data_IF_280500393587
#
_entry.id   IF_280500393587
#
_cell.length_a   1.000
_cell.length_b   1.000
_cell.length_c   1.000
_cell.angle_alpha   90.00
_cell.angle_beta   90.00
_cell.angle_gamma   90.00
#
_symmetry.space_group_name_H-M   'P 1'
#
loop_
_entity.id
_entity.type
_entity.pdbx_description
1 polymer ?
#
# COMPACT_ATOMS: atom_id res chain seq x y z
N UNK A 1 13.40 19.40 -18.21
CA UNK A 1 14.57 18.09 -17.89
C UNK A 1 15.44 19.39 -16.80
N UNK A 2 15.51 19.14 -15.59
CA UNK A 2 16.23 19.94 -14.64
C UNK A 2 17.72 19.81 -14.46
N UNK A 3 18.69 20.47 -15.08
CA UNK A 3 19.86 20.18 -15.42
C UNK A 3 20.87 20.54 -13.88
N UNK A 4 20.02 20.39 -12.65
CA UNK A 4 20.46 20.15 -11.47
C UNK A 4 21.05 18.27 -11.39
N UNK A 5 22.32 18.41 -10.83
CA UNK A 5 22.93 16.87 -10.60
C UNK A 5 22.41 16.90 -8.64
N UNK A 6 22.09 15.95 -8.88
CA UNK A 6 21.55 15.05 -7.78
C UNK A 6 22.44 15.45 -6.33
N UNK A 7 21.84 15.98 -5.23
CA UNK A 7 22.54 15.74 -4.34
C UNK A 7 22.91 14.66 -3.88
N UNK A 8 24.40 14.14 -3.49
CA UNK A 8 25.14 12.88 -2.45
C UNK A 8 24.30 12.77 -1.46
N UNK A 9 23.65 11.97 -0.63
CA UNK A 9 23.32 11.96 0.87
C UNK A 9 24.67 10.72 1.17
N UNK A 10 24.96 10.60 2.24
CA UNK A 10 25.56 9.69 3.15
C UNK A 10 24.56 8.63 3.42
N UNK A 11 24.82 7.06 3.46
CA UNK A 11 24.04 6.04 3.43
C UNK A 11 23.48 6.28 5.05
N UNK A 12 24.53 6.46 6.18
CA UNK A 12 23.95 6.69 7.48
C UNK A 12 23.04 7.49 7.86
N UNK A 13 23.11 8.77 7.22
CA UNK A 13 21.90 9.61 7.10
C UNK A 13 20.68 9.54 6.71
N UNK A 14 21.05 8.67 5.45
CA UNK A 14 19.31 8.10 5.15
C UNK A 14 19.00 7.42 5.81
N UNK A 15 19.67 6.08 6.36
CA UNK A 15 19.26 5.41 7.16
C UNK A 15 18.35 5.77 8.43
N UNK A 16 18.83 6.78 9.09
CA UNK A 16 18.89 7.49 10.31
C UNK A 16 17.53 7.98 9.61
N UNK A 17 17.35 8.76 8.71
CA UNK A 17 15.83 9.62 8.40
C UNK A 17 14.66 8.51 8.22
N UNK A 18 14.97 7.55 7.57
CA UNK A 18 14.00 6.47 7.13
C UNK A 18 13.39 6.09 8.07
N UNK A 19 14.45 5.73 9.44
CA UNK A 19 14.04 4.95 10.38
C UNK A 19 13.78 5.94 11.32
N UNK A 20 13.92 7.43 11.40
CA UNK A 20 13.10 8.48 12.33
C UNK A 20 11.77 8.61 11.93
N UNK A 21 11.70 8.41 10.64
CA UNK A 21 10.11 8.22 9.93
C UNK A 21 9.21 7.23 10.57
N UNK A 22 10.05 5.80 10.33
CA UNK A 22 9.24 4.72 10.55
C UNK A 22 8.90 4.94 12.24
N UNK A 23 9.49 5.13 12.99
CA UNK A 23 9.14 4.95 14.28
C UNK A 23 8.46 5.93 15.05
N UNK A 24 7.60 6.88 13.91
CA UNK A 24 7.12 7.41 14.42
C UNK A 24 5.55 6.72 14.32
N UNK A 25 4.69 6.67 15.66
CA UNK A 25 3.13 5.99 15.18
C UNK A 25 2.86 7.22 14.45
N UNK A 26 1.92 8.34 14.25
CA UNK A 26 1.94 8.75 13.08
C UNK A 26 2.97 10.28 12.88
N UNK A 27 2.83 10.67 11.53
CA UNK A 27 3.14 11.43 10.14
C UNK A 27 2.28 12.37 9.98
N UNK A 28 2.78 13.72 9.81
CA UNK A 28 1.90 15.02 9.30
C UNK A 28 1.78 14.74 7.92
N UNK A 29 2.90 13.71 7.31
CA UNK A 29 3.56 13.90 5.76
C UNK A 29 4.10 12.79 5.54
N UNK A 30 4.11 11.82 4.53
CA UNK A 30 4.13 11.16 3.72
C UNK A 30 5.69 11.28 3.42
N UNK A 31 6.83 10.34 3.43
CA UNK A 31 7.81 10.37 3.21
C UNK A 31 8.00 10.07 1.51
N UNK A 32 8.55 10.98 0.52
CA UNK A 32 8.86 10.41 -0.37
C UNK A 32 10.08 10.26 -0.69
N UNK A 33 10.78 9.19 -1.18
CA UNK A 33 12.09 8.61 -1.60
C UNK A 33 12.09 8.25 -3.15
N UNK A 34 13.25 9.51 -3.20
CA UNK A 34 12.98 9.84 -5.16
C UNK A 34 14.82 9.66 -5.20
N UNK A 35 14.78 9.20 -6.20
CA UNK A 35 16.79 9.46 -7.29
C UNK A 35 16.66 8.53 -8.47
N UNK A 36 17.90 8.18 -8.98
CA UNK A 36 17.74 7.29 -10.30
C UNK A 36 17.71 6.12 -9.86
N UNK A 37 17.49 5.33 -11.00
CA UNK A 37 17.50 3.98 -11.23
C UNK A 37 18.90 3.83 -10.86
N UNK A 38 18.73 2.35 -10.12
CA UNK A 38 19.70 1.60 -9.77
C UNK A 38 20.63 2.05 -8.53
N UNK A 39 20.52 2.93 -8.36
CA UNK A 39 20.79 3.80 -6.88
C UNK A 39 20.83 2.79 -5.55
N UNK A 40 20.21 1.87 -5.41
CA UNK A 40 19.78 0.81 -4.37
C UNK A 40 18.63 1.23 -3.64
N UNK A 41 17.74 2.02 -3.99
CA UNK A 41 16.68 2.55 -3.23
C UNK A 41 16.07 1.13 -2.33
N UNK A 42 15.56 0.34 -3.68
CA UNK A 42 14.97 -0.96 -3.03
C UNK A 42 15.71 -1.95 -2.23
N UNK A 43 17.27 -2.12 -2.73
CA UNK A 43 17.81 -2.95 -2.04
C UNK A 43 17.95 -2.52 -0.66
N UNK A 44 18.05 -1.02 -0.07
CA UNK A 44 18.38 -0.60 0.93
C UNK A 44 17.09 -1.45 1.97
N UNK A 45 15.66 -0.92 1.11
CA UNK A 45 14.75 -1.08 2.02
C UNK A 45 14.74 -2.23 2.40
N UNK A 46 14.19 -3.55 1.51
CA UNK A 46 14.41 -4.81 1.32
C UNK A 46 15.76 -5.72 2.23
N UNK A 47 17.07 -5.50 1.75
CA UNK A 47 17.71 -5.87 2.74
C UNK A 47 17.93 -5.01 3.72
N UNK A 48 18.38 -4.44 4.43
CA UNK A 48 18.70 -3.58 5.73
C UNK A 48 17.78 -3.38 6.20
N UNK A 49 16.54 -2.71 5.75
CA UNK A 49 15.66 -1.69 6.78
C UNK A 49 14.46 -3.13 7.04
N UNK A 50 14.04 -3.16 6.27
CA UNK A 50 12.62 -4.33 6.09
C UNK A 50 12.48 -5.28 7.52
N UNK A 51 13.77 -5.65 7.62
CA UNK A 51 13.81 -6.64 8.50
C UNK A 51 14.01 -6.13 10.27
N UNK A 52 13.92 -4.75 9.82
CA UNK A 52 13.94 -4.34 11.81
C UNK A 52 12.63 -3.55 11.64
N UNK A 53 12.12 -3.29 10.38
CA UNK A 53 11.06 -2.39 10.64
C UNK A 53 9.45 -3.46 11.03
N UNK A 54 9.87 -4.78 10.88
CA UNK A 54 9.09 -5.92 11.30
C UNK A 54 9.66 -6.69 12.59
N UNK A 55 10.61 -5.85 13.44
CA UNK A 55 10.89 -6.62 14.40
C UNK A 55 10.08 -5.26 15.52
N UNK A 56 9.69 -6.16 16.84
CA UNK A 56 8.54 -5.75 18.06
C UNK A 56 7.60 -5.54 17.15
N UNK A 57 6.94 -4.43 17.99
CA UNK A 57 5.40 -3.90 17.59
C UNK A 57 4.89 -3.59 16.15
N UNK A 58 6.10 -3.29 15.23
CA UNK A 58 5.91 -3.32 14.15
C UNK A 58 5.82 -3.95 12.97
N UNK A 59 4.68 -3.38 12.32
CA UNK A 59 4.64 -4.44 10.90
C UNK A 59 4.64 -3.13 9.92
N UNK A 60 5.36 -3.90 8.54
CA UNK A 60 5.43 -2.92 7.42
C UNK A 60 4.47 -3.82 6.39
N UNK A 61 3.68 -2.91 5.61
CA UNK A 61 3.11 -3.36 4.26
C UNK A 61 4.18 -3.22 3.19
N UNK A 62 4.62 -3.81 2.08
CA UNK A 62 5.43 -3.64 1.14
C UNK A 62 4.73 -4.03 0.17
N UNK A 63 4.05 -3.01 -0.72
CA UNK A 63 3.76 -3.01 -1.94
C UNK A 63 4.72 -2.91 -3.19
N UNK A 64 4.86 -3.40 -3.62
CA UNK A 64 5.98 -3.26 -5.41
C UNK A 64 4.88 -3.16 -6.76
N UNK A 65 4.58 -2.27 -6.65
CA UNK A 65 3.97 -1.99 -8.40
C UNK A 65 4.03 -2.89 -9.43
N UNK A 66 5.79 -2.64 -9.56
CA UNK A 66 6.39 -3.30 -10.73
C UNK A 66 6.24 -5.18 -10.53
N UNK A 67 6.20 -5.26 -9.18
CA UNK A 67 5.94 -7.20 -8.93
C UNK A 67 5.12 -7.81 -10.37
N UNK A 68 4.00 -7.23 -10.73
CA UNK A 68 3.14 -7.41 -11.51
C UNK A 68 4.06 -7.60 -13.39
N UNK A 69 4.77 -7.02 -13.58
CA UNK A 69 5.76 -7.15 -14.42
C UNK A 69 6.44 -8.31 -14.65
N UNK A 70 6.13 -9.76 -15.14
CA UNK A 70 6.92 -10.62 -14.99
C UNK A 70 8.44 -10.64 -15.83
N UNK A 71 8.16 -9.80 -16.47
CA UNK A 71 9.65 -10.08 -17.69
C UNK A 71 10.71 -8.91 -17.24
N UNK A 72 10.36 -8.33 -16.17
CA UNK A 72 10.85 -6.64 -15.20
C UNK A 72 11.17 -6.94 -13.90
N UNK A 73 10.93 -8.17 -13.29
CA UNK A 73 10.97 -8.07 -11.55
C UNK A 73 11.67 -8.86 -11.08
N UNK A 74 12.86 -9.17 -9.88
CA UNK A 74 13.62 -10.33 -9.35
C UNK A 74 12.95 -11.24 -8.67
N UNK A 75 11.19 -10.58 -8.06
CA UNK A 75 10.45 -12.23 -8.07
C UNK A 75 10.53 -13.54 -8.99
N UNK A 76 10.92 -12.70 -10.36
CA UNK A 76 10.35 -14.05 -11.55
C UNK A 76 11.81 -14.42 -12.31
N UNK A 77 13.06 -14.22 -11.20
CA UNK A 77 13.82 -14.36 -11.79
C UNK A 77 14.71 -13.44 -12.89
N UNK A 78 14.39 -12.47 -12.85
CA UNK A 78 14.26 -11.44 -13.98
C UNK A 78 14.91 -9.90 -13.13
N UNK A 79 15.67 -9.11 -14.05
CA UNK A 79 16.12 -7.88 -13.58
C UNK A 79 15.52 -6.71 -13.73
N UNK A 80 15.38 -5.69 -12.47
CA UNK A 80 14.90 -4.59 -13.06
C UNK A 80 14.96 -4.01 -14.28
N UNK A 81 14.06 -3.28 -14.47
CA UNK A 81 14.74 -2.66 -15.83
C UNK A 81 15.17 -1.40 -16.08
N UNK A 82 16.66 -1.65 -16.96
CA UNK A 82 17.27 -0.26 -17.11
C UNK A 82 16.91 1.19 -17.70
N UNK A 83 15.80 0.62 -18.69
CA UNK A 83 15.18 1.87 -19.01
C UNK A 83 13.77 2.14 -18.43
N UNK A 84 12.94 3.45 -19.14
CA UNK A 84 11.85 3.85 -18.45
C UNK A 84 10.58 2.93 -17.75
N UNK A 85 10.23 2.50 -16.81
CA UNK A 85 9.02 1.45 -16.88
C UNK A 85 8.04 2.07 -17.45
N UNK A 86 7.99 3.42 -18.43
CA UNK A 86 7.31 3.69 -19.65
C UNK A 86 7.38 2.70 -20.48
N UNK A 87 8.82 2.62 -20.96
CA UNK A 87 8.97 1.19 -22.09
C UNK A 87 8.77 0.16 -21.91
N UNK A 88 8.22 -0.45 -20.75
CA UNK A 88 7.93 -1.52 -20.20
C UNK A 88 6.11 -1.98 -20.72
N UNK A 89 5.80 -3.09 -20.77
CA UNK A 89 4.65 -3.51 -21.04
C UNK A 89 3.49 -3.06 -19.66
N UNK A 90 3.07 -1.89 -19.65
CA UNK A 90 2.29 -1.40 -18.56
C UNK A 90 1.13 -2.59 -18.04
N UNK A 91 1.40 -2.68 -16.19
CA UNK A 91 0.41 -3.63 -15.70
C UNK A 91 -0.76 -3.53 -16.06
N UNK A 92 -1.73 -4.50 -15.50
CA UNK A 92 -3.13 -4.09 -15.52
C UNK A 92 -3.24 -3.48 -14.07
N UNK A 93 -3.99 -1.93 -13.85
CA UNK A 93 -4.81 -1.80 -13.30
C UNK A 93 -5.66 -2.18 -12.04
N UNK A 94 -6.58 -3.31 -12.34
CA UNK A 94 -7.00 -4.06 -11.55
C UNK A 94 -6.10 -4.60 -10.39
N UNK A 95 -4.83 -5.49 -10.91
CA UNK A 95 -4.21 -6.28 -10.16
C UNK A 95 -3.35 -5.67 -9.13
N UNK A 96 -2.60 -3.83 -10.06
CA UNK A 96 -1.82 -3.10 -9.43
C UNK A 96 -2.92 -2.82 -7.67
N UNK A 97 -4.28 -2.34 -7.63
CA UNK A 97 -4.96 -2.53 -7.23
C UNK A 97 -4.90 -3.09 -6.14
N UNK A 98 -5.71 -4.31 -6.36
CA UNK A 98 -6.06 -5.84 -5.56
C UNK A 98 -4.19 -5.63 -4.70
N UNK A 99 -3.10 -5.81 -5.38
CA UNK A 99 -2.21 -6.06 -4.47
C UNK A 99 -1.85 -5.27 -3.33
N UNK A 100 -2.28 -3.68 -3.31
CA UNK A 100 -2.49 -2.54 -2.73
C UNK A 100 -3.58 -3.19 -1.46
N UNK A 101 -4.98 -3.80 -2.23
CA UNK A 101 -6.20 -3.64 -0.70
C UNK A 101 -5.93 -4.92 -0.09
N UNK A 102 -4.74 -5.68 -0.77
CA UNK A 102 -4.81 -7.12 -0.27
C UNK A 102 -3.53 -7.45 1.15
N UNK A 103 -3.11 -6.28 0.87
CA UNK A 103 -1.61 -5.96 1.79
C UNK A 103 -2.29 -5.05 2.82
N UNK A 104 -3.18 -3.41 3.03
CA UNK A 104 -3.89 -3.15 3.64
C UNK A 104 -4.73 -4.03 4.77
N UNK A 105 -5.53 -4.86 3.53
CA UNK A 105 -6.61 -5.74 4.28
C UNK A 105 -5.53 -6.60 5.39
N UNK A 106 -4.52 -7.06 4.92
CA UNK A 106 -3.51 -8.14 5.49
C UNK A 106 -2.66 -7.60 6.88
N UNK A 107 -2.53 -6.14 6.96
CA UNK A 107 -2.42 -5.26 7.90
C UNK A 107 -3.52 -5.17 8.96
N UNK A 108 -4.34 -4.85 8.53
CA UNK A 108 -5.72 -4.53 9.28
C UNK A 108 -6.22 -5.69 10.14
N UNK A 109 -5.94 -7.06 9.32
CA UNK A 109 -6.25 -8.01 10.10
C UNK A 109 -5.66 -8.26 11.35
N UNK A 110 -4.38 -8.51 11.09
CA UNK A 110 -3.21 -8.28 12.43
C UNK A 110 -3.45 -6.96 13.16
N UNK A 111 -3.91 -5.96 12.72
CA UNK A 111 -4.64 -5.22 13.82
C UNK A 111 -5.92 -5.25 14.55
N UNK A 112 -6.71 -6.25 13.83
CA UNK A 112 -7.75 -6.79 14.54
C UNK A 112 -7.55 -8.23 15.43
N UNK A 113 -6.61 -8.92 15.36
CA UNK A 113 -5.76 -9.63 16.18
C UNK A 113 -5.40 -9.44 17.12
N UNK A 114 -5.04 -7.95 17.20
CA UNK A 114 -4.26 -7.42 18.16
C UNK A 114 -5.21 -6.55 19.28
N UNK A 115 -6.81 -6.79 18.97
CA UNK A 115 -7.52 -5.84 19.40
C UNK A 115 -7.36 -4.46 19.18
N UNK A 116 -6.72 -3.79 18.66
CA UNK A 116 -6.65 -2.47 18.26
C UNK A 116 -7.73 -1.80 17.56
N UNK A 117 -8.91 -2.76 16.93
CA UNK A 117 -9.35 -2.30 15.79
C UNK A 117 -10.79 -3.33 16.57
N UNK A 118 -11.49 -2.00 16.32
CA UNK A 118 -13.20 -2.76 16.62
C UNK A 118 -14.23 -2.27 15.38
N UNK A 119 -15.22 -3.29 15.81
CA UNK A 119 -16.71 -3.00 14.87
C UNK A 119 -16.82 -1.74 15.42
N UNK A 120 -16.70 -0.97 16.06
CA UNK A 120 -17.34 0.09 16.52
C UNK A 120 -16.28 1.38 16.02
N UNK A 121 -14.97 1.44 15.87
CA UNK A 121 -14.27 1.77 14.92
C UNK A 121 -14.00 1.94 13.34
N UNK A 122 -14.43 0.68 12.63
CA UNK A 122 -14.87 1.11 11.35
C UNK A 122 -16.19 1.47 11.43
N UNK A 123 -17.06 1.15 11.92
CA UNK A 123 -17.86 1.64 11.48
C UNK A 123 -18.29 3.62 11.92
N UNK A 124 -17.89 3.95 12.53
CA UNK A 124 -17.22 5.39 12.93
C UNK A 124 -16.63 6.17 11.95
N UNK A 125 -15.25 5.57 11.40
CA UNK A 125 -14.34 5.74 10.39
C UNK A 125 -15.48 5.57 9.16
N UNK A 126 -16.13 4.36 8.57
CA UNK A 126 -17.06 4.34 7.52
C UNK A 126 -17.82 5.62 6.99
N UNK A 127 -18.52 5.66 8.29
CA UNK A 127 -19.67 6.61 8.31
C UNK A 127 -19.37 8.29 8.48
N UNK A 128 -18.14 8.49 8.44
CA UNK A 128 -17.46 9.96 8.27
C UNK A 128 -17.39 10.28 7.14
N UNK A 129 -17.49 9.12 5.77
CA UNK A 129 -17.71 9.48 4.41
C UNK A 129 -18.68 8.88 3.61
N UNK A 130 -19.76 8.10 4.29
CA UNK A 130 -20.51 7.17 3.39
C UNK A 130 -21.60 7.36 4.28
N UNK A 131 -22.56 8.06 3.34
CA UNK A 131 -23.92 7.30 3.92
C UNK A 131 -24.40 6.12 3.61
N UNK A 132 -24.82 5.32 5.07
CA UNK A 132 -24.41 3.87 5.17
C UNK A 132 -25.92 3.11 4.87
N UNK A 133 -27.04 4.01 5.18
CA UNK A 133 -28.48 3.50 5.18
C UNK A 133 -28.80 2.85 4.24
N UNK A 134 -28.76 3.29 3.08
CA UNK A 134 -29.80 2.70 1.96
C UNK A 134 -28.91 1.46 1.31
N UNK A 135 -27.50 1.01 1.83
CA UNK A 135 -26.44 0.55 1.63
C UNK A 135 -26.29 -1.25 2.30
N UNK A 136 -26.61 -0.38 3.66
CA UNK A 136 -27.15 -1.46 4.76
C UNK A 136 -28.22 -1.95 4.72
N UNK A 137 -29.43 -1.40 4.49
CA UNK A 137 -30.82 -1.82 4.14
C UNK A 137 -30.79 -2.75 3.15
N UNK A 138 -30.28 -2.68 2.04
CA UNK A 138 -29.91 -3.34 0.95
C UNK A 138 -29.12 -5.00 0.97
N UNK A 139 -28.08 -4.72 1.94
CA UNK A 139 -27.42 -6.00 2.33
C UNK A 139 -28.15 -6.55 2.97
N UNK A 140 -28.66 -6.41 4.23
CA UNK A 140 -29.73 -6.69 5.46
C UNK A 140 -30.97 -7.22 4.09
N UNK A 141 -31.27 -6.86 3.43
CA UNK A 141 -32.67 -7.79 2.25
C UNK A 141 -32.26 -8.73 1.41
N UNK A 142 -30.93 -8.85 1.00
CA UNK A 142 -30.04 -9.76 0.50
C UNK A 142 -30.08 -10.91 1.03
N UNK A 143 -29.56 -10.81 2.22
CA UNK A 143 -29.40 -11.48 3.55
C UNK A 143 -30.21 -12.59 3.99
N UNK A 144 -31.86 -11.56 3.94
CA UNK A 144 -32.72 -12.03 4.82
C UNK A 144 -33.92 -13.16 3.53
N UNK A 145 -33.20 -13.55 2.55
CA UNK A 145 -34.23 -13.80 1.57
C UNK A 145 -35.19 -15.22 1.23
N UNK A 146 -35.20 -15.23 2.77
CA UNK A 146 -36.29 -16.18 2.57
C UNK A 146 -37.24 -16.27 4.22
N UNK A 147 -37.52 -14.96 4.58
CA UNK A 147 -37.81 -14.40 5.49
C UNK A 147 -38.85 -13.36 4.88
N UNK A 148 -39.96 -13.20 4.68
CA UNK A 148 -41.19 -12.48 4.14
C UNK A 148 -40.41 -11.05 4.67
N UNK A 149 -41.07 -10.05 3.97
CA UNK A 149 -40.26 -8.92 3.52
C UNK A 149 -40.80 -7.96 4.95
N UNK A 150 -40.21 -7.73 5.95
CA UNK A 150 -40.23 -7.22 7.48
C UNK A 150 -39.79 -5.41 6.42
N UNK A 151 -40.66 -4.50 6.63
CA UNK A 151 -40.53 -3.26 5.79
C UNK A 151 -39.32 -3.31 7.02
N UNK A 152 -38.07 -2.83 6.94
CA UNK A 152 -37.13 -2.09 7.44
C UNK A 152 -37.84 -0.60 7.58
N UNK A 153 -38.28 -0.57 9.06
CA UNK A 153 -38.76 1.06 9.28
C UNK A 153 -37.53 2.11 8.71
N UNK A 154 -38.02 3.44 8.25
CA UNK A 154 -37.46 4.57 7.77
C UNK A 154 -36.82 4.94 9.21
N UNK A 155 -37.31 4.89 10.27
CA UNK A 155 -36.84 5.33 11.47
C UNK A 155 -35.35 4.91 12.06
N UNK A 156 -34.93 3.48 11.89
CA UNK A 156 -33.83 2.84 12.66
C UNK A 156 -32.99 3.83 12.24
N UNK A 157 -32.00 4.04 13.49
CA UNK A 157 -30.75 4.83 13.30
C UNK A 157 -29.44 3.52 12.66
N UNK A 158 -28.25 4.52 11.86
CA UNK A 158 -27.54 3.94 11.34
C UNK A 158 -26.62 2.86 12.12
N UNK A 159 -26.43 3.45 13.03
CA UNK A 159 -25.78 1.89 14.65
C UNK A 159 -26.52 1.14 14.60
N UNK A 160 -28.18 1.10 14.58
CA UNK A 160 -28.51 -0.31 14.93
C UNK A 160 -28.65 -1.20 13.48
N UNK A 161 -28.87 -0.38 12.21
CA UNK A 161 -28.77 -1.01 11.13
C UNK A 161 -27.41 -1.89 11.00
N UNK A 162 -25.83 -1.34 11.49
CA UNK A 162 -24.68 -1.84 11.55
C UNK A 162 -24.87 -3.14 12.15
N UNK A 163 -25.40 -2.96 13.48
CA UNK A 163 -25.14 -4.25 14.29
C UNK A 163 -26.16 -5.51 13.94
N UNK A 164 -27.19 -4.54 13.05
CA UNK A 164 -28.22 -5.69 12.66
C UNK A 164 -27.28 -6.67 11.19
N UNK A 165 -26.78 -5.64 10.66
CA UNK A 165 -26.25 -6.23 9.51
C UNK A 165 -25.22 -7.26 9.79
N UNK A 166 -23.93 -6.59 10.74
CA UNK A 166 -22.94 -7.50 11.82
C UNK A 166 -23.20 -8.78 12.36
N UNK A 167 -24.75 -8.70 12.79
CA UNK A 167 -25.42 -9.49 13.16
C UNK A 167 -25.59 -10.96 12.01
N UNK A 168 -26.69 -11.18 10.91
CA UNK A 168 -26.74 -11.09 9.78
C UNK A 168 -25.85 -11.98 9.10
N UNK A 169 -24.42 -11.19 8.85
CA UNK A 169 -23.35 -11.38 8.35
C UNK A 169 -22.75 -12.69 9.22
N UNK A 170 -22.47 -12.50 10.54
CA UNK A 170 -21.75 -13.29 11.28
C UNK A 170 -22.32 -14.83 11.53
N UNK A 171 -24.01 -15.08 10.97
CA UNK A 171 -24.59 -15.79 11.34
C UNK A 171 -24.45 -16.99 10.09
N UNK A 172 -23.75 -16.24 8.63
CA UNK A 172 -23.50 -16.85 7.39
C UNK A 172 -21.82 -16.60 7.71
N UNK A 173 -21.43 -16.09 8.18
CA UNK A 173 -19.68 -17.01 7.65
C UNK A 173 -18.79 -17.85 8.54
N UNK A 174 -18.37 -18.56 7.61
CA UNK A 174 -18.11 -19.88 7.96
C UNK A 174 -17.20 -19.64 8.96
N UNK A 175 -17.29 -20.39 10.23
CA UNK A 175 -16.66 -20.53 11.72
C UNK A 175 -15.39 -21.09 11.35
N UNK A 176 -14.80 -21.85 10.29
CA UNK A 176 -13.80 -22.41 9.84
C UNK A 176 -12.96 -21.16 9.17
N UNK A 177 -13.55 -19.98 8.76
CA UNK A 177 -12.64 -19.12 7.66
C UNK A 177 -12.36 -17.93 8.65
N UNK A 178 -12.98 -17.66 9.93
CA UNK A 178 -12.86 -17.29 10.74
C UNK A 178 -11.69 -17.41 12.02
N UNK A 179 -11.72 -18.87 11.96
CA UNK A 179 -10.69 -19.63 12.72
C UNK A 179 -9.41 -19.99 12.24
N UNK A 180 -9.61 -19.75 11.19
CA UNK A 180 -7.94 -19.37 10.19
C UNK A 180 -7.62 -18.60 9.84
N UNK A 181 -8.58 -17.45 9.99
CA UNK A 181 -8.13 -15.98 10.04
C UNK A 181 -7.46 -15.66 11.88
N UNK A 182 -8.43 -15.94 12.87
CA UNK A 182 -8.09 -15.88 14.10
C UNK A 182 -6.80 -16.55 14.61
N UNK A 183 -6.14 -17.47 13.65
CA UNK A 183 -5.04 -18.15 14.61
C UNK A 183 -5.42 -18.81 15.31
N UNK A 184 -6.69 -19.38 15.85
CA UNK A 184 -7.07 -19.88 17.10
C UNK A 184 -6.11 -21.55 17.26
N UNK A 185 -5.66 -22.04 16.22
CA UNK A 185 -4.75 -23.49 16.26
C UNK A 185 -3.49 -23.61 16.01
N UNK A 186 -2.49 -21.89 15.96
CA UNK A 186 -1.14 -21.76 16.23
C UNK A 186 -1.15 -22.46 17.83
N UNK A 187 -0.22 -23.09 17.94
CA UNK A 187 0.36 -23.28 19.30
C UNK A 187 1.03 -21.94 19.99
N UNK A 188 0.37 -22.10 21.00
CA UNK A 188 1.05 -20.83 21.98
C UNK A 188 -0.34 -19.56 22.85
N UNK A 189 -1.63 -19.46 21.98
CA UNK A 189 -2.88 -18.51 22.24
C UNK A 189 -4.01 -18.78 22.63
N UNK A 190 -4.07 -19.31 23.82
CA UNK A 190 -5.33 -19.20 24.61
C UNK A 190 -6.31 -18.32 24.53
N UNK A 191 -6.48 -17.53 23.52
CA UNK A 191 -7.76 -16.40 23.26
C UNK A 191 -9.00 -16.49 24.52
N UNK A 192 -9.21 -15.71 25.52
CA UNK A 192 -10.91 -16.06 26.05
C UNK A 192 -11.57 -16.20 25.17
N UNK A 193 -12.99 -16.59 25.38
CA UNK A 193 -13.93 -16.88 24.67
C UNK A 193 -14.23 -15.71 24.29
N UNK A 194 -14.50 -14.52 25.13
CA UNK A 194 -15.13 -13.50 24.68
C UNK A 194 -14.07 -12.44 24.44
N UNK A 195 -13.20 -12.37 24.27
CA UNK A 195 -12.16 -11.85 23.28
C UNK A 195 -12.11 -12.50 21.83
N UNK A 196 -11.92 -13.67 21.47
CA UNK A 196 -12.27 -14.23 20.38
C UNK A 196 -13.41 -13.79 19.80
N UNK A 197 -14.67 -13.62 20.32
CA UNK A 197 -16.40 -13.33 19.83
C UNK A 197 -16.09 -11.60 19.36
N UNK A 198 -14.92 -10.97 20.58
CA UNK A 198 -15.18 -9.17 19.76
C UNK A 198 -14.06 -9.54 18.62
N UNK A 199 -12.88 -10.26 18.76
CA UNK A 199 -12.16 -10.11 16.79
C UNK A 199 -13.27 -10.37 15.99
N UNK A 200 -14.08 -11.53 16.15
CA UNK A 200 -15.21 -12.30 15.28
C UNK A 200 -15.93 -10.76 14.78
N UNK A 201 -16.66 -10.51 15.58
CA UNK A 201 -17.33 -9.65 15.33
C UNK A 201 -16.54 -7.99 14.28
N UNK A 202 -15.64 -7.91 14.93
CA UNK A 202 -13.80 -6.75 14.59
C UNK A 202 -14.46 -7.35 12.81
N UNK A 203 -13.60 -8.67 12.47
CA UNK A 203 -13.60 -8.99 11.77
C UNK A 203 -14.73 -9.24 10.59
N UNK A 204 -15.92 -9.51 11.10
CA UNK A 204 -17.46 -9.47 10.13
C UNK A 204 -17.29 -8.10 9.98
N UNK A 205 -17.23 -6.89 10.40
CA UNK A 205 -17.66 -5.70 10.28
C UNK A 205 -16.61 -5.01 9.77
N UNK A 206 -15.37 -5.48 9.30
CA UNK A 206 -14.27 -4.96 8.12
C UNK A 206 -15.03 -5.70 6.95
N UNK A 207 -15.45 -7.40 6.70
CA UNK A 207 -16.20 -7.63 5.11
C UNK A 207 -17.19 -6.77 4.75
N UNK A 208 -18.02 -6.44 6.22
CA UNK A 208 -19.19 -5.57 5.99
C UNK A 208 -19.09 -4.04 5.44
N UNK A 209 -17.74 -3.64 5.83
CA UNK A 209 -17.58 -2.35 5.34
C UNK A 209 -16.83 -2.30 3.56
N UNK A 210 -16.39 -3.35 3.54
CA UNK A 210 -15.94 -3.59 2.40
C UNK A 210 -17.41 -4.04 1.19
N UNK A 211 -17.94 -4.67 1.71
CA UNK A 211 -19.65 -5.13 0.71
C UNK A 211 -20.18 -3.59 0.93
N UNK A 212 -20.13 -3.19 1.83
CA UNK A 212 -20.93 -1.08 1.87
C UNK A 212 -20.33 -0.72 0.67
N UNK A 213 -18.67 -0.95 1.05
CA UNK A 213 -18.60 0.08 -0.47
C UNK A 213 -18.44 -0.36 -1.47
N UNK A 214 -18.57 -1.96 -2.05
CA UNK A 214 -18.77 -2.13 -3.72
C UNK A 214 -20.19 -2.20 -3.46
N UNK A 215 -21.26 -1.92 -2.93
CA UNK A 215 -22.64 -1.84 -3.15
C UNK A 215 -22.51 0.01 -3.61
N UNK A 216 -21.96 0.91 -2.99
CA UNK A 216 -21.98 2.13 -3.46
C UNK A 216 -20.97 2.65 -4.68
N UNK A 217 -20.23 1.59 -5.01
CA UNK A 217 -19.24 1.52 -6.08
C UNK A 217 -20.42 1.10 -7.48
N UNK A 218 -20.86 -0.20 -7.15
CA UNK A 218 -22.11 -0.21 -8.33
C UNK A 218 -23.23 0.56 -8.48
N UNK A 219 -23.38 1.74 -7.77
CA UNK A 219 -24.44 2.58 -8.18
C UNK A 219 -23.52 3.74 -8.73
N UNK A 220 -22.62 4.01 -9.03
CA UNK A 220 -21.50 4.32 -9.75
C UNK A 220 -20.77 4.27 -11.15
N UNK A 221 -21.07 2.68 -11.30
CA UNK A 221 -20.59 2.31 -12.20
C UNK A 221 -20.68 2.60 -13.44
N UNK A 222 -21.77 2.77 -14.04
CA UNK A 222 -22.44 3.04 -15.44
C UNK A 222 -21.48 4.69 -15.49
N UNK A 223 -21.44 5.80 -14.57
CA UNK A 223 -20.50 6.82 -14.86
C UNK A 223 -19.44 6.90 -14.79
N UNK A 224 -18.55 5.44 -13.86
CA UNK A 224 -17.25 5.45 -14.37
C UNK A 224 -17.17 4.93 -15.98
N UNK A 225 -17.68 4.39 -16.43
CA UNK A 225 -17.66 3.58 -17.83
C UNK A 225 -17.77 4.73 -18.40
N UNK A 226 -19.00 5.64 -18.60
CA UNK A 226 -19.17 6.81 -19.32
C UNK A 226 -17.88 7.77 -19.40
N UNK A 227 -17.27 7.91 -18.02
CA UNK A 227 -16.10 8.91 -18.02
C UNK A 227 -14.81 7.98 -18.65
N UNK A 228 -14.77 6.89 -18.60
CA UNK A 228 -13.85 5.88 -19.18
C UNK A 228 -13.75 6.62 -20.99
N UNK A 229 -15.22 5.98 -21.16
CA UNK A 229 -15.15 6.01 -23.00
C UNK A 229 -14.79 7.65 -23.63
N UNK A 230 -15.28 8.41 -22.41
CA UNK A 230 -15.13 9.89 -23.26
C UNK A 230 -14.02 10.63 -22.55
N UNK A 231 -12.58 10.08 -22.38
CA UNK A 231 -11.64 10.03 -21.60
C UNK A 231 -11.85 11.51 -20.60
N UNK A 232 -13.01 12.05 -19.87
CA UNK A 232 -13.01 12.99 -18.90
C UNK A 232 -12.74 12.58 -17.75
N UNK A 233 -12.47 13.99 -16.97
CA UNK A 233 -12.66 14.03 -15.40
C UNK A 233 -13.56 14.41 -14.63
N UNK A 234 -13.58 13.31 -13.12
CA UNK A 234 -14.63 13.38 -12.25
C UNK A 234 -13.67 13.64 -10.62
N UNK A 235 -13.84 14.63 -10.24
CA UNK A 235 -12.67 14.36 -8.70
C UNK A 235 -13.82 13.01 -7.99
N UNK A 236 -14.90 13.37 -7.73
CA UNK A 236 -16.11 12.33 -7.11
C UNK A 236 -15.75 11.08 -7.00
N UNK A 237 -16.13 10.76 -9.00
CA UNK A 237 -15.77 9.17 -9.05
C UNK A 237 -14.06 8.58 -8.63
N UNK A 238 -13.00 9.11 -8.87
CA UNK A 238 -11.64 9.34 -8.87
C UNK A 238 -11.43 9.18 -7.09
N UNK A 239 -12.40 9.91 -6.09
CA UNK A 239 -12.00 9.80 -4.55
C UNK A 239 -12.66 8.35 -4.40
N UNK A 240 -13.75 7.81 -5.00
CA UNK A 240 -14.60 7.11 -4.82
C UNK A 240 -13.91 5.17 -5.59
N UNK A 241 -13.05 5.67 -6.06
CA UNK A 241 -12.34 4.12 -6.53
C UNK A 241 -10.63 4.11 -5.62
N UNK A 242 -10.71 5.06 -4.82
CA UNK A 242 -10.07 5.24 -3.52
C UNK A 242 -10.43 4.97 -2.40
N UNK A 243 -11.48 4.63 -2.15
CA UNK A 243 -12.48 4.52 -0.79
C UNK A 243 -12.29 3.67 -0.14
N UNK A 244 -11.99 2.47 -0.57
CA UNK A 244 -11.86 1.28 0.00
C UNK A 244 -9.89 1.13 0.84
N UNK A 245 -9.12 1.40 0.22
CA UNK A 245 -7.64 1.91 0.77
C UNK A 245 -7.22 2.80 1.44
N UNK A 246 -7.93 4.24 1.40
CA UNK A 246 -8.19 5.04 2.48
C UNK A 246 -9.28 5.01 4.36
N UNK A 247 -10.08 3.92 3.17
CA UNK A 247 -10.58 3.66 5.07
C UNK A 247 -9.67 2.77 5.57
N UNK A 248 -9.05 1.90 5.32
CA UNK A 248 -8.06 0.70 5.67
C UNK A 248 -6.59 1.68 6.43
N UNK A 249 -6.61 2.71 5.60
CA UNK A 249 -5.28 3.72 5.77
C UNK A 249 -5.85 4.51 7.36
N UNK A 250 -7.02 4.89 7.17
CA UNK A 250 -7.46 6.09 8.01
C UNK A 250 -7.63 4.69 9.58
N UNK A 251 -7.94 3.25 9.78
CA UNK A 251 -8.07 2.35 10.65
C UNK A 251 -6.57 2.07 10.78
N UNK A 252 -5.96 1.80 10.32
CA UNK A 252 -4.54 1.42 10.31
C UNK A 252 -4.08 2.79 11.18
N UNK A 253 -4.08 3.90 11.00
CA UNK A 253 -3.18 4.91 11.24
C UNK A 253 -3.65 5.28 13.07
N UNK A 254 -5.55 4.96 13.00
CA UNK A 254 -6.07 5.28 14.11
C UNK A 254 -5.80 4.04 15.50
N UNK A 255 -5.30 2.74 14.66
CA UNK A 255 -4.60 1.70 15.69
C UNK A 255 -3.16 1.85 15.64
N UNK A 256 -2.50 2.79 15.08
CA UNK A 256 -1.17 2.99 15.68
C UNK A 256 -1.11 3.49 17.17
N UNK A 257 -0.50 2.63 18.16
CA UNK A 257 -0.35 2.73 19.20
C UNK A 257 1.39 2.32 19.67
N UNK A 258 1.63 3.07 20.74
CA UNK A 258 3.07 2.85 21.46
C UNK A 258 3.09 1.70 22.39
N UNK A 259 4.67 0.72 22.02
CA UNK A 259 4.68 -0.32 22.17
C UNK A 259 3.54 -1.79 21.90
N UNK A 260 2.66 -1.30 20.91
CA UNK A 260 1.48 -2.23 20.94
C UNK A 260 1.08 -2.76 19.22
N UNK A 261 1.33 -1.67 18.73
CA UNK A 261 1.18 -1.82 16.94
C UNK A 261 1.38 -0.52 16.21
N UNK A 262 2.75 -0.97 15.71
CA UNK A 262 3.16 0.57 15.12
C UNK A 262 3.14 -0.12 13.17
N UNK A 263 1.98 0.16 12.62
CA UNK A 263 1.95 0.22 11.01
C UNK A 263 3.23 0.99 10.35
N UNK A 264 3.49 0.59 9.51
CA UNK A 264 3.93 1.55 8.38
C UNK A 264 4.17 0.87 7.12
N UNK A 265 3.81 1.97 5.85
CA UNK A 265 3.57 1.50 4.62
C UNK A 265 4.70 1.69 3.77
N UNK A 266 5.12 0.93 2.99
CA UNK A 266 6.04 1.14 1.45
C UNK A 266 4.84 0.89 0.41
N UNK A 267 5.27 1.95 -0.30
CA UNK A 267 4.57 1.87 -1.96
C UNK A 267 5.89 2.05 -3.04
N UNK A 268 6.31 1.06 -3.38
CA UNK A 268 7.72 0.82 -4.04
C UNK A 268 6.93 1.10 -5.61
N UNK A 269 7.69 1.77 -6.28
CA UNK A 269 7.58 2.34 -7.80
C UNK A 269 6.30 2.30 -8.24
N UNK A 270 6.18 3.38 -6.96
CA UNK A 270 4.99 3.93 -7.11
C UNK A 270 4.29 4.72 -8.54
N UNK A 271 4.97 5.19 -9.22
CA UNK A 271 5.07 5.40 -11.05
C UNK A 271 4.30 4.56 -12.00
N UNK A 272 4.83 2.94 -11.76
CA UNK A 272 3.94 2.15 -12.43
C UNK A 272 2.60 2.24 -12.10
N UNK A 273 2.00 2.56 -10.71
CA UNK A 273 0.50 2.85 -11.31
C UNK A 273 0.00 3.96 -11.89
N UNK A 274 0.18 4.61 -11.93
CA UNK A 274 0.36 5.95 -13.00
C UNK A 274 0.14 5.89 -14.06
N UNK A 275 1.24 4.88 -14.93
CA UNK A 275 0.87 4.37 -15.93
C UNK A 275 0.54 3.32 -16.13
N UNK A 276 -0.32 2.72 -15.67
CA UNK A 276 -1.27 0.93 -15.97
C UNK A 276 -2.34 1.72 -16.31
N UNK A 277 -2.54 -0.52 -17.22
CA UNK A 277 -3.82 -0.29 -18.12
C UNK A 277 -4.72 -0.47 -17.81
N UNK A 278 -5.69 0.11 -17.65
CA UNK A 278 -7.29 0.06 -17.67
C UNK A 278 -7.85 -1.35 -18.50
N UNK A 279 -7.82 -2.79 -17.45
CA UNK A 279 -8.28 -3.78 -18.29
C UNK A 279 -9.84 -3.96 -18.46
N UNK A 280 -10.54 -3.00 -17.21
CA UNK A 280 -12.11 -3.39 -17.09
C UNK A 280 -12.33 -1.81 -16.83
N UNK A 281 -13.52 -1.51 -16.59
CA UNK A 281 -14.63 -0.53 -16.34
C UNK A 281 -14.46 -0.40 -14.63
N UNK A 282 -14.31 -1.43 -13.80
CA UNK A 282 -14.29 -1.55 -12.68
C UNK A 282 -13.72 -0.34 -11.75
N UNK A 283 -12.94 0.53 -12.56
CA UNK A 283 -12.73 1.66 -12.01
C UNK A 283 -12.02 3.23 -12.87
N UNK A 284 -11.32 4.20 -12.44
CA UNK A 284 -11.27 5.30 -12.95
C UNK A 284 -9.59 5.03 -13.73
N UNK A 285 -9.26 5.77 -14.50
CA UNK A 285 -7.95 5.44 -15.82
C UNK A 285 -7.08 5.68 -14.39
N UNK A 286 -5.61 5.53 -14.60
CA UNK A 286 -4.73 4.60 -14.03
C UNK A 286 -3.91 5.68 -13.37
N UNK A 287 -4.25 7.24 -14.06
CA UNK A 287 -3.53 8.58 -13.91
C UNK A 287 -4.63 9.10 -12.22
N UNK A 288 -5.68 9.00 -12.91
CA UNK A 288 -6.84 9.84 -11.94
C UNK A 288 -6.99 8.95 -10.39
N UNK A 289 -6.81 7.37 -10.74
CA UNK A 289 -6.92 6.66 -9.23
C UNK A 289 -5.33 7.05 -8.66
N UNK A 290 -4.16 7.29 -9.40
CA UNK A 290 -2.73 7.22 -8.63
C UNK A 290 -2.85 8.56 -7.87
N UNK A 291 -3.26 9.81 -9.12
CA UNK A 291 -3.30 11.05 -8.05
C UNK A 291 -4.65 10.97 -6.75
N UNK A 292 -5.77 10.76 -7.03
CA UNK A 292 -6.65 10.72 -6.27
C UNK A 292 -6.23 9.88 -4.55
N UNK A 293 -5.33 8.42 -4.89
CA UNK A 293 -4.67 7.65 -3.85
C UNK A 293 -3.80 8.70 -2.96
N UNK A 294 -2.73 9.51 -3.97
CA UNK A 294 -1.77 9.99 -3.06
C UNK A 294 -2.69 10.93 -2.48
N UNK A 295 -3.21 12.09 -3.27
CA UNK A 295 -3.89 12.80 -2.48
C UNK A 295 -5.08 12.68 -0.89
N UNK A 296 -5.15 11.05 -0.92
CA UNK A 296 -5.77 10.82 0.21
C UNK A 296 -5.31 10.85 1.18
N UNK A 297 -3.67 10.14 0.85
CA UNK A 297 -2.51 10.01 2.26
C UNK A 297 -2.28 10.99 2.81
N UNK A 298 -2.13 12.38 2.14
CA UNK A 298 -1.58 13.46 2.25
C UNK A 298 -2.76 13.61 3.00
N UNK A 299 -4.13 13.72 2.53
CA UNK A 299 -5.14 14.82 3.42
C UNK A 299 -5.08 14.05 4.14
N UNK A 300 -5.14 12.33 4.69
CA UNK A 300 -4.91 12.17 5.79
C UNK A 300 -3.88 12.01 6.78
N UNK A 301 -2.58 12.55 6.19
CA UNK A 301 -1.57 12.79 7.10
C UNK A 301 -1.59 14.11 7.54
N UNK A 302 -2.08 15.58 6.64
CA UNK A 302 -2.27 17.16 7.56
C UNK A 302 -3.53 17.00 8.26
N UNK A 303 -4.65 16.11 7.88
CA UNK A 303 -6.08 16.65 8.78
C UNK A 303 -6.17 15.40 10.42
N UNK A 304 -5.30 14.36 10.16
CA UNK A 304 -5.57 13.45 11.19
C UNK A 304 -4.20 12.75 11.45
N UNK A 305 -2.95 12.36 11.11
CA UNK A 305 -1.42 12.51 11.22
C UNK A 305 -2.18 10.64 10.28
N UNK A 306 -1.42 10.68 9.42
CA UNK A 306 -1.28 9.03 9.21
C UNK A 306 -0.34 7.90 9.26
N UNK A 307 -0.28 6.67 9.70
CA UNK A 307 0.75 5.93 9.59
C UNK A 307 1.58 6.36 8.79
N UNK A 308 2.96 6.30 9.16
CA UNK A 308 4.34 6.27 8.16
C UNK A 308 4.19 5.54 7.06
N UNK A 309 4.41 6.44 5.62
CA UNK A 309 4.06 6.15 4.40
C UNK A 309 4.98 6.60 3.56
N UNK A 310 6.02 5.78 3.16
CA UNK A 310 7.12 5.75 2.40
C UNK A 310 6.83 5.41 0.46
N UNK A 311 7.15 6.60 0.28
CA UNK A 311 6.35 6.79 -1.52
C UNK A 311 8.54 6.42 -2.13
N UNK A 312 8.44 5.49 -3.27
CA UNK A 312 9.48 4.78 -3.75
C UNK A 312 9.06 5.06 -5.03
N UNK A 313 9.84 6.63 -5.98
CA UNK A 313 10.17 6.65 -6.86
C UNK A 313 11.20 6.80 -7.98
N UNK A 314 10.98 6.05 -9.25
CA UNK A 314 11.94 6.06 -9.80
C UNK A 314 12.04 7.01 -11.01
N UNK A 315 11.14 7.14 -11.60
CA UNK A 315 10.39 7.59 -13.19
C UNK A 315 9.92 9.16 -13.28
N UNK A 316 9.16 9.22 -11.64
CA UNK A 316 8.45 10.36 -11.78
C UNK A 316 8.95 11.36 -10.92
N UNK A 317 9.00 12.73 -10.83
CA UNK A 317 9.66 13.79 -10.52
C UNK A 317 8.47 14.21 -9.33
N UNK A 318 7.86 13.91 -8.08
CA UNK A 318 7.35 14.18 -6.91
C UNK A 318 7.74 15.78 -6.35
N UNK A 319 8.45 16.42 -7.33
CA UNK A 319 8.99 17.62 -7.04
C UNK A 319 8.81 18.53 -5.26
N UNK A 320 9.40 19.29 -5.06
CA UNK A 320 8.89 20.30 -4.20
C UNK A 320 7.12 20.89 -4.47
N UNK A 321 7.41 21.16 -6.21
CA UNK A 321 6.10 21.79 -6.75
C UNK A 321 4.94 20.75 -6.60
N UNK A 322 4.53 19.69 -6.21
CA UNK A 322 3.84 18.70 -5.90
C UNK A 322 2.88 20.13 -4.93
N UNK A 323 3.30 20.62 -4.21
CA UNK A 323 2.89 21.74 -3.55
C UNK A 323 2.08 22.93 -4.18
N UNK A 324 2.78 23.14 -5.46
CA UNK A 324 1.49 24.03 -6.78
C UNK A 324 0.37 23.16 -7.10
N UNK A 325 0.55 21.77 -7.49
CA UNK A 325 -0.53 20.86 -7.83
C UNK A 325 -1.53 20.60 -6.13
N UNK A 326 -0.78 20.45 -4.97
CA UNK A 326 -1.79 20.41 -4.65
C UNK A 326 -2.17 21.45 -3.24
N UNK A 327 -1.08 22.49 -3.29
CA UNK A 327 -2.01 24.05 -2.61
C UNK A 327 -1.54 23.66 -1.60
N UNK A 328 -0.72 22.96 -0.65
CA UNK A 328 0.17 22.76 0.75
C UNK A 328 1.38 22.93 0.83
N UNK A 329 2.60 23.75 1.21
CA UNK A 329 3.59 23.49 0.75
C UNK A 329 4.46 22.69 2.07
N UNK A 330 3.95 21.85 3.03
CA UNK A 330 3.65 20.56 3.93
C UNK A 330 3.41 19.63 3.35
N UNK A 331 3.35 18.96 2.10
CA UNK A 331 2.29 17.80 1.44
C UNK A 331 3.10 16.77 1.79
N UNK A 332 4.62 16.87 1.46
CA UNK A 332 5.60 15.60 1.68
C UNK A 332 7.11 15.49 2.40
N UNK A 333 7.54 15.41 3.45
CA UNK A 333 9.27 15.25 3.52
C UNK A 333 9.18 14.41 2.38
N UNK A 334 10.17 15.64 1.03
CA UNK A 334 10.43 15.36 -0.15
C UNK A 334 11.64 15.45 0.29
N UNK A 335 12.14 14.43 0.67
CA UNK A 335 13.85 13.85 0.58
C UNK A 335 14.42 13.97 -0.75
N UNK A 336 14.25 15.12 -1.80
CA UNK A 336 14.87 14.93 -3.20
C UNK A 336 16.45 14.96 -3.24
N UNK A 337 16.65 13.64 -3.00
CA UNK A 337 18.29 13.20 -3.08
C UNK A 337 18.32 11.78 -2.76
N UNK A 338 18.90 10.83 -3.70
CA UNK A 338 19.96 10.48 -3.31
C UNK A 338 20.97 10.38 -4.74
N UNK A 339 21.73 10.95 -4.86
CA UNK A 339 22.87 11.47 -5.80
C UNK A 339 24.08 10.21 -5.81
N UNK A 340 24.06 8.65 -6.09
CA UNK A 340 25.01 8.22 -5.47
C UNK A 340 24.96 7.74 -7.16
N UNK A 341 26.57 8.00 -7.77
CA UNK A 341 27.07 7.47 -8.94
C UNK A 341 27.02 6.04 -8.55
N UNK A 342 26.58 5.19 -9.55
CA UNK A 342 26.32 3.91 -9.61
C UNK A 342 27.65 3.47 -8.99
N UNK A 343 28.96 4.17 -9.34
CA UNK A 343 30.11 3.59 -8.73
C UNK A 343 29.93 3.51 -6.99
N UNK A 344 29.52 5.25 -6.76
CA UNK A 344 29.17 5.11 -5.30
C UNK A 344 27.96 4.15 -4.48
N UNK A 345 27.31 3.77 -4.91
CA UNK A 345 26.28 2.93 -4.50
C UNK A 345 26.96 1.88 -4.23
N UNK A 346 27.68 1.15 -5.38
CA UNK A 346 28.99 0.29 -5.39
C UNK A 346 29.41 0.33 -3.96
N UNK A 347 30.33 0.98 -4.02
CA UNK A 347 30.98 1.22 -2.58
C UNK A 347 30.58 1.05 -1.29
N UNK A 348 29.29 1.33 -1.50
CA UNK A 348 28.31 0.92 -0.06
C UNK A 348 27.69 -0.23 0.19
N UNK A 349 27.45 -1.17 -1.27
CA UNK A 349 26.77 -2.11 -1.30
C UNK A 349 27.87 -3.34 -1.61
N UNK A 350 29.11 -2.95 -1.93
CA UNK A 350 29.84 -4.34 -2.68
C UNK A 350 30.66 -5.15 -1.34
N UNK A 351 30.84 -5.15 -0.05
CA UNK A 351 31.29 -5.69 1.06
C UNK A 351 29.98 -7.42 0.46
N UNK A 352 28.72 -7.49 0.31
CA UNK A 352 27.88 -8.10 0.36
C UNK A 352 27.58 -9.55 -0.38
N UNK A 353 28.10 -7.96 -2.29
CA UNK A 353 27.91 -8.98 -3.14
C UNK A 353 29.44 -9.71 -4.14
N UNK A 354 30.04 -9.04 -3.99
CA UNK A 354 31.38 -9.64 -4.51
C UNK A 354 32.80 -9.44 -3.53
N UNK A 355 33.97 -10.57 -3.78
CA UNK A 355 34.53 -10.96 -2.67
C UNK A 355 35.87 -10.31 -3.14
N UNK A 356 36.71 -9.34 -2.20
CA UNK A 356 37.14 -8.22 -2.64
C UNK A 356 38.69 -8.70 -3.65
N UNK A 357 39.00 -10.25 -4.21
CA UNK A 357 39.30 -10.62 -4.90
C UNK A 357 38.87 -10.56 -6.96
N UNK A 358 37.83 -10.76 -6.55
CA UNK A 358 36.65 -11.08 -7.35
C UNK A 358 36.44 -9.40 -7.84
N UNK A 359 36.51 -8.64 -7.22
CA UNK A 359 35.90 -7.08 -6.95
C UNK A 359 37.47 -6.47 -7.79
N UNK A 360 38.89 -6.78 -7.27
CA UNK A 360 40.07 -6.58 -8.14
C UNK A 360 40.21 -7.04 -9.66
N UNK A 361 39.56 -8.32 -9.57
CA UNK A 361 39.50 -9.06 -11.51
C UNK A 361 38.82 -7.82 -12.04
N UNK A 362 37.18 -7.63 -11.69
CA UNK A 362 36.28 -6.74 -12.13
C UNK A 362 36.72 -5.47 -12.47
N UNK A 363 37.39 -4.57 -11.65
CA UNK A 363 37.80 -3.30 -11.68
C UNK A 363 38.82 -3.61 -13.04
N UNK A 364 39.99 -4.54 -12.99
CA UNK A 364 41.31 -4.66 -13.88
C UNK A 364 41.05 -4.79 -15.48
N UNK A 365 39.36 -5.75 -15.45
CA UNK A 365 39.54 -6.43 -16.70
C UNK A 365 38.50 -5.35 -17.43
N UNK A 366 37.06 -4.63 -16.28
CA UNK A 366 36.00 -4.20 -16.97
C UNK A 366 36.11 -2.62 -16.66
N UNK A 367 36.71 -2.11 -15.83
CA UNK A 367 36.55 -0.75 -15.35
C UNK A 367 35.88 -0.70 -14.17
N UNK A 368 35.85 0.54 -13.21
CA UNK A 368 34.72 0.94 -12.69
C UNK A 368 33.41 1.13 -13.34
N UNK A 369 33.12 0.12 -14.35
CA UNK A 369 32.00 1.14 -15.17
C UNK A 369 30.82 0.66 -14.55
N UNK A 370 29.70 0.59 -13.94
CA UNK A 370 28.45 0.59 -12.81
C UNK A 370 27.92 -0.24 -13.75
N UNK A 371 27.59 0.00 -14.96
CA UNK A 371 26.61 -1.11 -15.49
C UNK A 371 27.64 -2.25 -15.67
N UNK A 372 28.80 -2.83 -15.76
CA UNK A 372 29.25 -4.05 -16.30
C UNK A 372 28.68 -4.91 -15.49
N UNK A 373 29.55 -3.98 -13.88
CA UNK A 373 29.04 -4.60 -12.64
C UNK A 373 27.79 -4.95 -12.37
N UNK A 374 26.82 -4.13 -12.60
CA UNK A 374 25.29 -5.15 -12.15
C UNK A 374 25.04 -6.15 -13.39
N UNK A 375 25.55 -6.00 -14.49
CA UNK A 375 25.36 -6.81 -15.57
C UNK A 375 25.94 -8.15 -15.00
N UNK A 376 27.65 -8.58 -14.48
CA UNK A 376 27.88 -9.39 -13.79
C UNK A 376 27.45 -9.90 -12.73
N UNK A 377 26.83 -9.26 -11.78
CA UNK A 377 26.03 -9.48 -11.01
C UNK A 377 24.47 -10.41 -10.45
N UNK A 378 24.13 -9.45 -11.54
CA UNK A 378 22.83 -10.39 -12.51
C UNK A 378 23.13 -11.39 -13.08
N UNK A 379 24.23 -11.49 -13.90
CA UNK A 379 24.63 -13.05 -14.47
C UNK A 379 25.21 -13.98 -13.37
N UNK A 380 25.85 -13.59 -12.56
CA UNK A 380 26.22 -14.63 -10.78
C UNK A 380 24.93 -14.88 -10.35
N UNK A 381 24.20 -13.80 -10.56
CA UNK A 381 22.82 -14.29 -9.64
C UNK A 381 21.66 -15.26 -10.76
N UNK A 382 22.03 -15.40 -11.93
CA UNK A 382 21.28 -16.41 -12.64
C UNK A 382 21.83 -17.70 -12.73
N UNK A 383 20.17 -17.99 -13.07
CA UNK A 383 20.87 -20.04 -13.35
C UNK A 383 21.62 -20.47 -14.32
N UNK A 384 21.96 -19.19 -15.40
CA UNK A 384 22.66 -20.00 -16.44
C UNK A 384 24.30 -19.68 -16.09
N UNK A 385 24.65 -19.11 -14.84
CA UNK A 385 26.07 -19.27 -14.08
C UNK A 385 26.38 -20.43 -13.01
N UNK A 386 25.45 -20.53 -12.56
CA UNK A 386 25.32 -21.72 -11.27
C UNK A 386 25.37 -23.16 -11.65
N UNK A 387 25.26 -23.45 -13.32
CA UNK A 387 25.34 -24.55 -13.85
C UNK A 387 26.78 -24.75 -13.83
#
# INVERSE_FOLDING_TARGET
>A
MVTKAWKIIPRPLLETILNNHVQHHRVPQPLILHGPRGVGKTTLILERLLENWNKGPHITGYVDFAQSIEGYHPIHGQSFPWGSWFNCPPPALPNLRTQLEETLESMTHKAIKLGTISSHQIFTTLSKWHHLNTALKRIIQSTNSNSSSKALSDKVSSSNLWDQAVFALSARVNAQEIERLLGLGEKGKSVGMDEASYYKEAFVALKLAKEVIRVQQGWRANAIKELNRKGGFSRSLATSATDWPSLLLELLSAAAEIDYFQPKLVLNNVDVLRNAVLTDDSTVCASMYHDSLIWRIIALGANERCLPIILVSSDSYYSYRAFLDFGFPDIFISRETFGWTPQEAKMHMVADYFSHSEWNVIVEVLGPNPRHLFELFALKQSNYYQK
#
